data_IF_577641837341
#
_entry.id   IF_577641837341
#
_cell.length_a   1.000
_cell.length_b   1.000
_cell.length_c   1.000
_cell.angle_alpha   90.00
_cell.angle_beta   90.00
_cell.angle_gamma   90.00
#
_symmetry.space_group_name_H-M   'P 1'
#
loop_
_entity.id
_entity.type
_entity.pdbx_description
1 polymer ?
#
# COMPACT_ATOMS: atom_id res chain seq x y z
N UNK A 1 19.09 -64.41 -41.96
CA UNK A 1 19.35 -63.98 -40.93
C UNK A 1 19.07 -63.18 -40.23
N UNK A 2 18.33 -63.43 -39.11
CA UNK A 2 17.50 -62.24 -38.42
C UNK A 2 17.91 -62.52 -36.61
N UNK A 3 18.74 -62.17 -36.05
CA UNK A 3 19.37 -62.67 -34.87
C UNK A 3 18.75 -61.83 -33.97
N UNK A 4 17.24 -62.76 -33.36
CA UNK A 4 16.65 -61.82 -32.00
C UNK A 4 17.76 -61.41 -30.43
N UNK A 5 17.85 -59.95 -30.59
CA UNK A 5 18.41 -59.88 -29.21
C UNK A 5 17.87 -60.33 -27.90
N UNK A 6 17.78 -60.97 -26.67
CA UNK A 6 17.01 -61.29 -25.97
C UNK A 6 16.69 -60.09 -25.30
N UNK A 7 14.94 -60.23 -24.31
CA UNK A 7 14.20 -59.53 -23.52
C UNK A 7 14.30 -59.08 -22.18
N UNK A 8 16.09 -59.76 -21.58
CA UNK A 8 16.31 -59.50 -20.44
C UNK A 8 16.76 -57.77 -20.02
N UNK A 9 17.65 -57.18 -21.37
CA UNK A 9 18.10 -55.88 -20.83
C UNK A 9 17.20 -55.20 -20.83
N UNK A 10 15.59 -55.20 -20.65
CA UNK A 10 14.46 -54.03 -20.88
C UNK A 10 13.70 -53.23 -19.71
N UNK A 11 14.22 -54.42 -18.36
CA UNK A 11 13.43 -54.31 -17.14
C UNK A 11 13.71 -53.44 -16.06
N UNK A 12 15.50 -52.84 -16.54
CA UNK A 12 16.00 -52.56 -15.08
C UNK A 12 16.08 -50.89 -14.82
N UNK A 13 15.32 -50.35 -16.06
CA UNK A 13 15.66 -48.58 -16.54
C UNK A 13 14.17 -48.05 -16.06
N UNK A 14 13.28 -48.96 -15.38
CA UNK A 14 11.90 -48.46 -15.28
C UNK A 14 11.62 -47.92 -13.26
N UNK A 15 12.53 -48.42 -12.77
CA UNK A 15 12.40 -48.40 -11.44
C UNK A 15 13.00 -47.08 -10.03
N UNK A 16 12.73 -45.99 -11.19
CA UNK A 16 13.85 -44.59 -10.50
C UNK A 16 12.98 -43.57 -11.14
N UNK A 17 11.84 -43.53 -11.92
CA UNK A 17 11.43 -42.35 -11.79
C UNK A 17 9.70 -42.17 -10.97
N UNK A 18 9.55 -42.59 -9.72
CA UNK A 18 8.58 -42.24 -8.95
C UNK A 18 8.97 -41.46 -7.48
N UNK A 19 10.09 -40.25 -7.74
CA UNK A 19 10.61 -39.86 -6.11
C UNK A 19 10.87 -38.24 -6.31
N UNK A 20 10.05 -38.23 -6.95
CA UNK A 20 10.30 -36.43 -6.91
C UNK A 20 9.03 -35.68 -7.15
N UNK A 21 7.24 -35.57 -6.31
CA UNK A 21 6.84 -35.64 -6.31
C UNK A 21 5.81 -34.94 -5.10
N UNK A 22 6.67 -34.10 -4.52
CA UNK A 22 6.49 -33.45 -3.03
C UNK A 22 7.28 -32.51 -2.32
N UNK A 23 7.66 -31.47 -3.19
CA UNK A 23 7.83 -30.09 -2.80
C UNK A 23 7.30 -28.97 -3.45
N UNK A 24 6.36 -28.47 -3.70
CA UNK A 24 6.20 -27.70 -4.31
C UNK A 24 5.64 -26.19 -3.25
N UNK A 25 6.62 -25.45 -2.90
CA UNK A 25 6.26 -24.43 -1.59
C UNK A 25 5.13 -23.68 -2.36
N UNK A 26 4.01 -23.63 -1.54
CA UNK A 26 2.57 -22.89 -1.77
C UNK A 26 3.17 -21.76 -1.44
N UNK A 27 3.70 -21.19 -2.64
CA UNK A 27 3.80 -19.69 -2.86
C UNK A 27 2.43 -19.00 -2.83
N UNK A 28 1.66 -19.10 -1.48
CA UNK A 28 0.91 -17.89 -1.24
C UNK A 28 1.47 -16.59 -1.84
N UNK A 29 0.74 -15.29 -2.41
CA UNK A 29 1.03 -14.14 -2.47
C UNK A 29 0.56 -13.96 -1.72
N UNK A 30 1.29 -13.82 -0.23
CA UNK A 30 1.33 -12.66 0.53
C UNK A 30 0.99 -11.07 0.09
N UNK A 31 -0.32 -11.09 -0.40
CA UNK A 31 -0.78 -9.57 -0.27
C UNK A 31 -0.22 -9.15 1.42
N UNK A 32 0.19 -8.26 1.03
CA UNK A 32 0.46 -7.79 2.03
C UNK A 32 -0.99 -6.91 3.02
N UNK A 33 -1.69 -7.40 3.83
CA UNK A 33 -3.03 -6.74 3.84
C UNK A 33 -2.51 -5.29 5.40
N UNK A 34 -1.56 -4.61 4.83
CA UNK A 34 -1.63 -3.65 5.23
C UNK A 34 -2.88 -2.63 6.02
N UNK A 35 -3.08 -3.14 7.36
CA UNK A 35 -4.17 -2.21 7.94
C UNK A 35 -3.84 -0.94 8.08
N UNK A 36 -4.64 -0.11 6.94
CA UNK A 36 -4.37 1.44 6.83
C UNK A 36 -5.07 1.66 8.17
N UNK A 37 -4.61 2.32 8.90
CA UNK A 37 -5.18 2.60 10.39
C UNK A 37 -6.70 3.05 10.37
N UNK A 38 -6.99 2.63 11.26
CA UNK A 38 -8.05 2.86 11.50
C UNK A 38 -8.96 4.08 11.36
N UNK A 39 -9.44 4.21 10.22
CA UNK A 39 -10.41 5.43 9.64
C UNK A 39 -11.36 5.60 10.70
N UNK A 40 -11.02 6.74 11.33
CA UNK A 40 -12.33 7.00 12.66
C UNK A 40 -12.23 8.54 12.90
N UNK A 41 -12.14 9.21 11.47
CA UNK A 41 -12.08 10.76 11.69
C UNK A 41 -11.25 11.31 10.42
N UNK A 42 -10.31 10.33 9.87
CA UNK A 42 -9.27 10.74 9.06
C UNK A 42 -9.80 9.54 7.57
N UNK A 43 -9.01 10.63 6.61
CA UNK A 43 -8.92 9.87 5.09
C UNK A 43 -10.70 10.41 4.57
N UNK A 44 -11.01 9.55 5.07
CA UNK A 44 -12.52 9.43 4.52
C UNK A 44 -13.16 10.97 4.37
N UNK A 45 -13.22 11.29 5.46
CA UNK A 45 -13.65 12.73 5.36
C UNK A 45 -13.37 13.63 4.10
N UNK A 46 -12.38 13.55 3.69
CA UNK A 46 -12.00 14.31 2.57
C UNK A 46 -12.44 14.11 1.20
N UNK A 47 -12.59 15.14 0.90
CA UNK A 47 -12.79 15.81 -0.46
C UNK A 47 -11.96 14.96 -1.12
N UNK A 48 -10.55 15.36 -0.95
CA UNK A 48 -9.81 14.86 -1.88
C UNK A 48 -8.57 14.30 -0.92
N UNK A 49 -7.75 13.06 -1.36
CA UNK A 49 -6.70 12.23 -0.67
C UNK A 49 -5.09 12.66 -1.39
N UNK A 50 -4.91 13.89 -2.01
CA UNK A 50 -3.46 13.72 -2.38
C UNK A 50 -2.53 14.02 -1.43
N UNK A 51 -1.30 13.39 -1.55
CA UNK A 51 -0.13 13.50 -0.76
C UNK A 51 0.78 14.28 -1.10
N UNK A 52 1.69 14.82 -0.56
CA UNK A 52 3.07 15.58 -1.16
C UNK A 52 4.29 15.49 -0.16
N UNK A 53 5.24 15.40 -0.64
CA UNK A 53 6.35 15.51 0.27
C UNK A 53 6.58 16.61 0.96
N UNK A 54 7.26 16.81 2.17
CA UNK A 54 7.46 17.78 2.93
C UNK A 54 8.99 17.92 2.85
N UNK A 55 9.86 19.16 2.77
CA UNK A 55 11.12 19.46 2.90
C UNK A 55 11.67 18.40 3.55
N UNK A 56 11.35 18.21 4.97
CA UNK A 56 11.78 17.07 5.79
C UNK A 56 11.87 15.65 5.23
N UNK A 57 10.82 15.79 4.15
CA UNK A 57 10.65 14.04 3.69
C UNK A 57 9.76 13.64 4.07
N UNK A 58 9.26 13.92 5.36
CA UNK A 58 7.18 13.56 5.70
C UNK A 58 6.60 13.42 4.25
N UNK A 59 5.70 12.41 4.15
CA UNK A 59 5.03 12.31 3.59
C UNK A 59 3.78 12.75 3.93
N UNK A 60 2.91 14.18 3.74
CA UNK A 60 1.76 14.36 4.52
C UNK A 60 0.35 14.23 3.37
N UNK A 61 -1.11 14.70 3.68
CA UNK A 61 -1.93 15.36 2.97
C UNK A 61 -1.67 16.50 2.70
N UNK A 62 -2.16 16.84 1.37
CA UNK A 62 -2.14 17.61 0.63
C UNK A 62 -3.85 18.36 1.22
N UNK A 63 -3.51 20.13 1.47
CA UNK A 63 -4.56 20.44 1.64
C UNK A 63 -6.51 19.90 0.87
N UNK A 64 -7.05 19.98 1.88
CA UNK A 64 -8.38 19.04 1.35
C UNK A 64 -9.58 19.50 2.10
N UNK A 65 -10.95 19.75 1.49
CA UNK A 65 -11.91 19.72 2.25
C UNK A 65 -12.61 18.59 3.21
N UNK A 66 -13.35 19.21 4.23
CA UNK A 66 -13.95 17.88 5.25
C UNK A 66 -15.29 17.77 4.31
N UNK A 67 -15.89 16.91 4.14
CA UNK A 67 -17.15 16.77 3.61
C UNK A 67 -18.17 16.98 4.44
N UNK A 68 -17.88 16.20 6.44
CA UNK A 68 -18.94 16.40 7.45
C UNK A 68 -18.40 18.13 8.06
N UNK A 69 -17.33 19.20 7.66
CA UNK A 69 -17.76 20.32 8.18
C UNK A 69 -16.77 20.19 8.99
N UNK A 70 -16.50 19.57 9.93
CA UNK A 70 -15.69 19.08 11.34
C UNK A 70 -13.94 19.07 10.73
N UNK A 71 -12.90 19.28 12.06
CA UNK A 71 -12.24 18.85 11.86
C UNK A 71 -11.51 17.84 11.52
N UNK A 72 -10.77 17.10 10.36
CA UNK A 72 -10.65 15.88 10.36
C UNK A 72 -9.20 15.67 11.20
N UNK A 73 -9.04 14.51 11.69
CA UNK A 73 -7.89 14.08 12.71
C UNK A 73 -6.62 14.04 11.74
N UNK A 74 -5.90 14.23 12.49
CA UNK A 74 -4.29 15.12 12.12
C UNK A 74 -4.33 16.57 11.56
N UNK A 75 -5.19 16.82 11.01
CA UNK A 75 -4.83 18.28 10.56
C UNK A 75 -4.72 19.25 11.82
N UNK A 76 -4.01 19.86 11.54
CA UNK A 76 -2.68 20.96 12.17
C UNK A 76 -3.76 22.39 12.11
N UNK A 77 -4.09 22.72 10.71
CA UNK A 77 -4.43 23.96 10.62
C UNK A 77 -5.93 23.90 9.40
N UNK A 78 -6.43 25.22 9.65
CA UNK A 78 -7.83 25.61 8.66
C UNK A 78 -7.74 26.61 8.20
N UNK A 79 -7.47 26.81 6.68
CA UNK A 79 -7.05 27.76 5.81
C UNK A 79 -7.92 28.65 5.67
N UNK A 80 -8.03 29.99 4.94
CA UNK A 80 -9.29 30.75 4.95
C UNK A 80 -10.54 30.14 3.81
N UNK A 81 -10.06 29.40 2.77
CA UNK A 81 -10.96 28.89 1.64
C UNK A 81 -11.55 27.44 2.63
N UNK A 82 -11.08 27.38 3.74
CA UNK A 82 -11.77 26.27 4.30
C UNK A 82 -11.37 24.73 4.65
N UNK A 83 -10.38 24.87 3.59
CA UNK A 83 -9.31 23.81 3.65
C UNK A 83 -9.22 23.58 5.11
N UNK A 84 -8.92 21.91 4.86
CA UNK A 84 -8.04 21.97 6.10
C UNK A 84 -6.16 20.96 6.01
N UNK A 85 -5.52 21.72 6.40
CA UNK A 85 -3.89 21.31 6.28
C UNK A 85 -3.33 20.21 7.15
N UNK A 86 -2.46 19.80 6.89
CA UNK A 86 -1.67 18.74 7.33
C UNK A 86 -0.15 19.06 8.25
N UNK A 87 0.05 19.93 7.52
CA UNK A 87 1.37 20.48 7.43
C UNK A 87 2.16 20.40 9.21
N UNK A 88 3.20 19.78 9.40
CA UNK A 88 3.83 20.39 10.61
C UNK A 88 4.29 21.65 10.50
N UNK A 89 4.65 22.29 9.89
CA UNK A 89 5.66 23.30 9.54
C UNK A 89 4.30 24.63 9.68
N UNK A 90 4.75 25.97 10.39
CA UNK A 90 4.00 26.75 10.51
C UNK A 90 4.29 27.80 9.16
N UNK A 91 5.22 27.74 8.52
CA UNK A 91 5.80 28.86 7.35
C UNK A 91 5.09 28.15 6.35
N UNK A 92 4.60 28.56 5.87
CA UNK A 92 3.78 28.82 4.02
C UNK A 92 2.66 28.64 4.44
N UNK A 93 2.16 27.65 5.28
CA UNK A 93 1.07 26.91 5.74
C UNK A 93 -0.26 27.44 4.92
N UNK A 94 -1.01 27.20 4.44
CA UNK A 94 -2.25 27.76 3.73
C UNK A 94 -1.49 28.53 2.51
N UNK A 95 -0.51 29.16 2.58
CA UNK A 95 -0.12 30.18 1.57
C UNK A 95 -0.98 30.03 0.30
N UNK A 96 -1.18 29.08 -0.52
CA UNK A 96 -1.86 28.80 -1.81
C UNK A 96 -3.46 29.34 -1.72
N UNK A 97 -3.79 28.82 0.24
CA UNK A 97 -4.96 29.02 0.36
C UNK A 97 -5.26 30.38 1.12
N UNK A 98 -5.11 31.52 0.51
CA UNK A 98 -5.02 32.74 1.41
C UNK A 98 -4.74 32.73 2.61
N UNK A 99 -3.85 31.56 3.34
CA UNK A 99 -3.25 31.70 5.30
C UNK A 99 -4.40 31.06 5.95
N UNK A 100 -3.44 31.24 6.85
CA UNK A 100 -4.47 30.53 8.07
C UNK A 100 -5.66 30.83 8.69
N UNK A 101 -6.41 30.52 8.60
CA UNK A 101 -8.04 31.37 9.71
C UNK A 101 -7.53 30.74 10.96
N UNK A 102 -7.25 29.45 11.64
CA UNK A 102 -7.31 28.87 12.65
C UNK A 102 -6.43 27.70 12.82
N UNK A 103 -5.36 27.40 13.40
CA UNK A 103 -4.83 26.36 14.06
C UNK A 103 -5.59 25.60 15.38
N UNK A 104 -5.26 23.99 14.77
CA UNK A 104 -5.76 23.29 15.65
C UNK A 104 -5.09 22.30 16.29
#
# INVERSE_FOLDING_TARGET
MFNPLPHAARRIAVALTIAALALAPAFAPAFAYSPSAPAVGGEADLDRHDTYRTRDGETVHAPAHSKSGRAPEGATARCRDGAYSFSRHRRGTCSGHGGVAAWL
#
